data_IF_381790220717
#
_entry.id   IF_381790220717
#
_cell.length_a   1.000
_cell.length_b   1.000
_cell.length_c   1.000
_cell.angle_alpha   90.00
_cell.angle_beta   90.00
_cell.angle_gamma   90.00
#
_symmetry.space_group_name_H-M   'P 1'
#
loop_
_entity.id
_entity.type
_entity.pdbx_description
1 polymer ?
#
# COMPACT_ATOMS: atom_id res chain seq x y z
N UNK A 1 -41.26 -34.53 -14.20
CA UNK A 1 -40.62 -35.54 -13.49
C UNK A 1 -38.60 -35.19 -14.36
N UNK A 2 -37.75 -35.64 -12.59
CA UNK A 2 -36.18 -35.35 -12.52
C UNK A 2 -36.32 -33.64 -11.93
N UNK A 3 -36.50 -33.68 -11.07
CA UNK A 3 -35.73 -33.96 -9.51
C UNK A 3 -34.33 -33.20 -9.50
N UNK A 4 -34.13 -32.13 -8.70
CA UNK A 4 -33.45 -31.37 -8.22
C UNK A 4 -32.34 -31.83 -7.46
N UNK A 5 -31.15 -32.16 -7.39
CA UNK A 5 -30.50 -32.35 -6.41
C UNK A 5 -29.64 -31.44 -5.57
N UNK A 6 -29.81 -30.85 -4.13
CA UNK A 6 -29.63 -29.91 -3.56
C UNK A 6 -28.07 -30.68 -2.57
N UNK A 7 -27.01 -30.65 -2.36
CA UNK A 7 -25.75 -30.99 -1.71
C UNK A 7 -26.13 -29.88 0.02
N UNK A 8 -26.67 -31.01 0.52
CA UNK A 8 -26.39 -30.24 1.77
C UNK A 8 -25.44 -31.02 2.23
N UNK A 9 -24.73 -30.18 2.97
CA UNK A 9 -23.33 -30.42 3.26
C UNK A 9 -23.36 -30.08 5.02
N UNK A 10 -23.87 -31.37 5.74
CA UNK A 10 -23.54 -32.04 7.06
C UNK A 10 -22.19 -31.97 7.74
N UNK A 11 -22.49 -30.25 8.76
CA UNK A 11 -21.41 -30.07 9.36
C UNK A 11 -21.39 -31.59 10.84
N UNK A 12 -20.58 -31.86 10.70
CA UNK A 12 -20.03 -33.06 12.09
C UNK A 12 -20.17 -32.42 13.52
N UNK A 13 -21.11 -32.40 13.81
CA UNK A 13 -20.69 -31.77 15.91
C UNK A 13 -19.77 -32.53 16.20
N UNK A 14 -18.84 -32.21 16.41
CA UNK A 14 -17.83 -32.77 17.06
C UNK A 14 -18.06 -33.14 18.97
N UNK A 15 -18.10 -34.16 19.55
CA UNK A 15 -18.04 -34.27 21.42
C UNK A 15 -17.10 -33.99 21.71
N UNK A 16 -17.01 -32.65 22.74
CA UNK A 16 -16.10 -32.15 23.52
C UNK A 16 -15.79 -33.39 24.98
N UNK A 17 -14.77 -33.71 25.04
CA UNK A 17 -13.73 -34.39 25.39
C UNK A 17 -13.26 -32.95 26.83
N UNK A 18 -13.80 -32.48 27.65
CA UNK A 18 -13.17 -32.42 28.89
C UNK A 18 -12.19 -32.75 29.63
N UNK A 19 -10.81 -32.22 29.67
CA UNK A 19 -9.80 -32.74 30.45
C UNK A 19 -9.36 -32.01 31.41
N UNK A 20 -9.31 -31.66 32.82
CA UNK A 20 -8.82 -30.52 33.88
C UNK A 20 -7.05 -30.47 33.69
N UNK A 21 -6.85 -29.36 32.46
CA UNK A 21 -5.80 -28.86 32.61
C UNK A 21 -5.55 -27.74 34.01
N UNK A 22 -4.39 -28.61 34.56
CA UNK A 22 -3.75 -27.83 35.78
C UNK A 22 -2.99 -26.43 35.53
N UNK A 23 -3.76 -25.46 36.10
CA UNK A 23 -3.29 -23.84 35.85
C UNK A 23 -1.72 -23.61 36.30
N UNK A 24 -0.57 -23.84 35.68
CA UNK A 24 0.67 -23.62 36.09
C UNK A 24 0.61 -22.05 35.54
N UNK A 25 0.97 -21.37 36.34
CA UNK A 25 0.93 -19.49 36.16
C UNK A 25 2.37 -19.81 35.39
N UNK A 26 2.88 -19.72 34.48
CA UNK A 26 4.16 -19.45 33.59
C UNK A 26 4.28 -17.57 34.25
N UNK A 27 4.61 -17.07 35.36
CA UNK A 27 5.42 -16.03 34.60
C UNK A 27 6.35 -15.20 33.77
N UNK A 28 5.20 -14.88 32.37
CA UNK A 28 5.69 -14.47 31.57
C UNK A 28 7.00 -13.12 31.47
N UNK A 29 7.87 -13.84 31.66
CA UNK A 29 9.05 -12.68 32.37
C UNK A 29 8.48 -11.62 30.99
N UNK A 30 8.59 -10.54 31.16
CA UNK A 30 8.52 -9.07 30.27
C UNK A 30 10.07 -9.11 29.72
N UNK A 31 10.41 -9.25 28.88
CA UNK A 31 11.88 -8.82 28.19
C UNK A 31 11.17 -7.71 27.87
N UNK A 32 11.77 -6.30 28.41
CA UNK A 32 11.56 -5.20 27.93
C UNK A 32 12.87 -5.33 26.66
N UNK A 33 12.39 -5.54 25.41
CA UNK A 33 13.16 -5.89 24.40
C UNK A 33 13.55 -4.70 23.51
N UNK A 34 14.83 -3.58 24.08
CA UNK A 34 15.05 -2.57 23.17
C UNK A 34 16.39 -2.89 22.46
N UNK A 35 15.32 -3.99 21.87
CA UNK A 35 16.12 -3.90 20.16
C UNK A 35 15.33 -3.08 19.24
N UNK A 36 16.33 -2.19 18.02
CA UNK A 36 15.94 -1.76 17.24
C UNK A 36 14.88 -2.40 16.68
N UNK A 37 13.64 -2.12 16.08
CA UNK A 37 12.57 -2.68 14.89
C UNK A 37 13.45 -2.74 14.02
N UNK A 38 13.66 -3.95 13.72
CA UNK A 38 14.54 -4.87 12.28
C UNK A 38 13.44 -5.22 11.63
N UNK A 39 13.13 -4.34 10.46
CA UNK A 39 12.37 -4.34 8.89
C UNK A 39 12.91 -5.48 8.19
N UNK A 40 12.38 -6.35 7.68
CA UNK A 40 12.82 -7.26 6.39
C UNK A 40 12.65 -6.06 4.80
N UNK A 41 13.57 -6.58 4.29
CA UNK A 41 14.09 -5.60 3.19
C UNK A 41 14.90 -6.58 2.19
N UNK A 42 14.30 -6.52 0.98
CA UNK A 42 15.61 -6.89 -0.43
C UNK A 42 16.62 -6.03 -0.28
N UNK A 43 18.08 -6.56 -0.50
CA UNK A 43 19.49 -5.45 -0.49
C UNK A 43 19.73 -6.40 -2.18
N UNK A 44 20.49 -5.50 -3.29
CA UNK A 44 20.81 -5.66 -4.16
C UNK A 44 22.46 -5.70 -4.56
N UNK A 45 23.13 -5.31 -3.59
CA UNK A 45 24.70 -4.75 -3.70
C UNK A 45 24.58 -3.20 -3.46
N UNK A 46 23.66 -2.57 -3.55
CA UNK A 46 23.69 -1.25 -3.82
C UNK A 46 22.70 -0.37 -2.59
N UNK A 47 20.93 -0.91 -2.70
CA UNK A 47 20.04 0.06 -2.30
C UNK A 47 19.11 -1.34 -1.11
N UNK A 48 18.19 -0.81 -0.35
CA UNK A 48 17.40 -1.53 0.45
C UNK A 48 15.92 -1.64 -0.64
N UNK A 49 15.22 -2.57 -0.87
CA UNK A 49 14.47 -2.55 -0.82
C UNK A 49 13.07 -3.08 -0.29
N UNK A 50 12.10 -2.48 0.18
CA UNK A 50 11.16 -2.72 0.95
C UNK A 50 10.18 -3.84 0.30
N UNK A 51 9.89 -5.05 1.46
CA UNK A 51 9.00 -6.36 0.54
C UNK A 51 8.02 -6.01 0.12
N UNK A 52 7.50 -6.40 -0.99
CA UNK A 52 6.04 -6.14 -1.77
C UNK A 52 5.27 -6.99 -0.96
N UNK A 53 4.01 -6.71 -0.69
CA UNK A 53 3.10 -7.27 -0.83
C UNK A 53 2.75 -8.17 -1.40
N UNK A 54 2.12 -9.82 -1.05
CA UNK A 54 2.11 -11.02 -2.11
C UNK A 54 0.54 -10.91 -2.76
N UNK A 55 -0.60 -10.06 -2.43
CA UNK A 55 -1.87 -10.04 -3.00
C UNK A 55 -2.12 -8.67 -4.04
N UNK A 56 -0.81 -7.91 -4.46
CA UNK A 56 -0.61 -6.98 -5.72
C UNK A 56 -1.53 -7.62 -7.21
N UNK A 57 -2.68 -6.86 -7.56
CA UNK A 57 -3.39 -7.52 -8.34
C UNK A 57 -3.57 -6.22 -9.10
N UNK A 58 -2.76 -5.99 -10.57
CA UNK A 58 -2.88 -4.82 -11.29
C UNK A 58 -4.31 -3.93 -11.28
N UNK A 59 -4.66 -5.17 -12.17
CA UNK A 59 -6.30 -4.63 -12.68
C UNK A 59 -7.34 -4.16 -11.28
N UNK A 60 -7.38 -4.39 -10.21
CA UNK A 60 -7.71 -3.67 -8.92
C UNK A 60 -7.35 -2.64 -8.57
N UNK A 61 -6.11 -2.31 -8.54
CA UNK A 61 -5.61 -0.92 -8.82
C UNK A 61 -5.13 0.14 -9.17
N UNK A 62 -5.80 -0.34 -10.43
CA UNK A 62 -5.93 0.86 -11.82
C UNK A 62 -7.32 1.98 -11.52
N UNK A 63 -7.40 3.03 -11.70
CA UNK A 63 -8.13 3.95 -11.62
C UNK A 63 -7.25 4.87 -10.50
N UNK A 64 -8.39 6.08 -10.05
CA UNK A 64 -8.31 6.89 -9.12
C UNK A 64 -7.68 6.57 -7.77
N UNK A 65 -6.47 7.45 -7.39
CA UNK A 65 -5.85 7.07 -5.78
C UNK A 65 -5.49 8.66 -5.55
N UNK A 66 -5.90 9.04 -4.13
CA UNK A 66 -5.73 10.04 -3.33
C UNK A 66 -4.54 10.29 -2.74
N UNK A 67 -3.08 10.84 -2.79
CA UNK A 67 -2.26 10.84 -1.36
C UNK A 67 -2.69 11.23 -0.57
N UNK A 68 -3.42 10.67 0.30
CA UNK A 68 -3.51 11.45 1.99
C UNK A 68 -2.62 11.90 2.69
N UNK A 69 -1.83 10.90 2.71
CA UNK A 69 -0.29 11.13 3.11
C UNK A 69 0.78 11.17 3.10
N UNK A 70 1.81 11.92 2.85
CA UNK A 70 3.24 10.86 2.61
C UNK A 70 4.69 11.96 2.44
N UNK A 71 5.81 10.95 2.11
CA UNK A 71 6.94 12.40 2.30
C UNK A 71 6.64 13.64 1.46
N UNK A 72 6.87 14.49 2.37
CA UNK A 72 7.23 16.07 1.66
C UNK A 72 8.26 15.81 0.39
N UNK A 73 7.69 15.71 -0.76
CA UNK A 73 8.89 15.80 -2.28
C UNK A 73 8.69 16.94 -2.44
N UNK A 74 9.86 17.81 -3.52
CA UNK A 74 9.85 19.05 -3.32
C UNK A 74 9.08 19.63 -4.72
N UNK A 75 8.76 17.89 -5.43
CA UNK A 75 7.57 18.45 -6.56
C UNK A 75 6.53 18.65 -5.93
N UNK A 76 5.85 18.23 -4.72
CA UNK A 76 4.72 18.63 -4.51
C UNK A 76 4.84 19.30 -3.41
N UNK A 77 5.60 20.36 -3.49
CA UNK A 77 5.64 21.39 -2.13
C UNK A 77 4.43 22.42 -2.58
N UNK A 78 3.89 22.46 -1.37
CA UNK A 78 2.52 23.40 -1.14
C UNK A 78 1.40 22.96 -2.03
N UNK A 79 1.38 21.60 -2.38
CA UNK A 79 0.33 21.40 -3.13
C UNK A 79 -0.89 20.75 -2.28
N UNK A 80 -2.26 20.91 -2.89
CA UNK A 80 -3.38 20.11 -1.60
C UNK A 80 -3.83 19.29 -3.30
N UNK A 81 -4.53 18.89 -2.53
CA UNK A 81 -5.34 18.05 -3.43
C UNK A 81 -5.04 16.56 -4.49
N UNK A 82 -3.52 16.02 -4.04
CA UNK A 82 -2.69 15.37 -4.93
C UNK A 82 -3.71 13.94 -5.35
N UNK A 83 -3.76 13.61 -6.30
CA UNK A 83 -4.40 12.60 -7.05
C UNK A 83 -3.22 12.09 -7.96
N UNK A 84 -3.46 10.68 -8.63
CA UNK A 84 -2.89 10.10 -9.04
C UNK A 84 -4.23 9.36 -10.47
N UNK A 85 -4.00 9.05 -11.52
CA UNK A 85 -4.82 8.04 -11.76
C UNK A 85 -3.98 6.97 -12.87
N UNK A 86 -4.23 5.95 -12.87
CA UNK A 86 -3.82 5.02 -13.31
C UNK A 86 -4.64 4.11 -14.35
N UNK A 87 -3.95 3.75 -15.58
CA UNK A 87 -4.62 3.38 -16.55
C UNK A 87 -3.73 2.65 -17.80
N UNK A 88 -4.20 1.20 -18.10
CA UNK A 88 -3.23 0.52 -18.75
C UNK A 88 -2.59 0.78 -19.59
N UNK A 89 -1.96 0.39 -20.08
CA UNK A 89 -0.80 0.59 -21.66
C UNK A 89 -1.14 -0.79 -22.71
N UNK A 90 -1.60 -0.93 -24.03
CA UNK A 90 -1.15 -1.61 -24.75
C UNK A 90 -0.15 -3.02 -24.48
N UNK A 91 1.17 -2.11 -24.05
CA UNK A 91 2.14 -2.74 -23.93
C UNK A 91 2.79 -3.33 -22.63
N UNK A 92 1.38 -3.61 -21.76
CA UNK A 92 1.69 -3.92 -20.28
C UNK A 92 2.48 -2.81 -19.32
N UNK A 93 2.75 -1.79 -19.51
CA UNK A 93 3.24 -1.12 -18.74
C UNK A 93 1.68 -0.08 -18.40
N UNK A 94 1.93 0.57 -17.45
CA UNK A 94 1.17 1.43 -16.78
C UNK A 94 1.00 2.99 -16.96
N UNK A 95 0.34 3.77 -17.49
CA UNK A 95 0.11 5.26 -17.85
C UNK A 95 -0.06 5.53 -16.28
N UNK A 96 0.37 7.09 -15.89
CA UNK A 96 0.58 7.40 -14.24
C UNK A 96 0.28 8.86 -14.45
N UNK A 97 -1.16 9.09 -14.62
CA UNK A 97 -1.18 10.93 -14.19
C UNK A 97 -1.64 11.52 -13.18
N UNK A 98 -0.53 12.08 -12.80
CA UNK A 98 -0.52 12.74 -11.38
C UNK A 98 -0.79 14.38 -11.49
N UNK A 99 -1.60 14.54 -10.75
CA UNK A 99 -2.22 16.07 -10.20
C UNK A 99 -2.24 16.79 -8.94
N UNK A 100 -2.32 17.78 -8.98
CA UNK A 100 -2.53 18.29 -7.85
C UNK A 100 -2.95 19.85 -8.16
N UNK A 101 -3.26 20.44 -6.86
CA UNK A 101 -3.76 22.22 -6.62
C UNK A 101 -2.61 22.92 -6.03
N UNK A 102 -2.44 23.86 -6.79
CA UNK A 102 -0.92 24.89 -6.09
C UNK A 102 -1.62 26.27 -6.68
N UNK A 103 -1.88 26.60 -5.38
CA UNK A 103 -2.14 28.13 -5.17
C UNK A 103 -3.85 28.70 -6.70
N UNK A 104 -4.76 28.17 -6.46
CA UNK A 104 -5.84 27.70 -7.52
C UNK A 104 -5.85 27.32 -8.67
N UNK A 105 -4.49 26.77 -8.72
CA UNK A 105 -4.22 25.96 -10.86
C UNK A 105 -4.23 24.79 -10.57
N UNK A 106 -4.55 23.81 -11.51
CA UNK A 106 -4.17 22.72 -11.81
C UNK A 106 -2.78 22.47 -12.10
N UNK A 107 -2.01 21.40 -11.50
CA UNK A 107 -0.75 21.30 -12.33
C UNK A 107 -0.81 19.39 -11.91
N UNK A 108 -0.22 19.30 -13.64
CA UNK A 108 -0.42 17.67 -13.96
C UNK A 108 1.11 17.57 -14.12
N UNK A 109 1.44 16.09 -14.28
CA UNK A 109 2.47 15.15 -15.24
C UNK A 109 1.73 13.79 -15.50
N UNK A 110 2.74 13.38 -17.16
CA UNK A 110 1.81 12.08 -17.22
C UNK A 110 3.30 11.55 -17.29
N UNK A 111 3.31 10.28 -16.62
CA UNK A 111 4.43 9.02 -16.69
C UNK A 111 3.88 7.76 -16.91
N UNK A 112 5.32 7.21 -16.73
CA UNK A 112 4.99 5.39 -17.11
C UNK A 112 5.29 4.88 -16.14
N UNK A 113 4.38 3.64 -15.46
CA UNK A 113 5.16 2.72 -14.64
C UNK A 113 5.15 1.56 -15.42
N UNK A 114 6.35 0.82 -15.31
CA UNK A 114 6.78 -0.41 -16.17
C UNK A 114 7.21 -1.67 -14.83
N UNK A 115 6.09 -2.50 -14.75
CA UNK A 115 6.22 -3.81 -13.61
C UNK A 115 7.29 -4.25 -13.79
N UNK A 116 8.57 -4.49 -12.83
CA UNK A 116 9.80 -5.40 -12.61
C UNK A 116 9.68 -6.90 -12.96
N UNK A 117 10.25 -6.87 -13.72
CA UNK A 117 10.40 -8.56 -14.00
C UNK A 117 10.64 -9.20 -12.26
N UNK A 118 9.63 -10.83 -11.94
CA UNK A 118 9.62 -11.43 -11.44
C UNK A 118 10.96 -12.07 -10.67
N UNK A 119 12.18 -12.58 -11.60
CA UNK A 119 13.22 -13.06 -11.59
C UNK A 119 14.48 -12.13 -10.87
N UNK A 120 13.82 -10.69 -11.30
CA UNK A 120 14.97 -9.62 -10.85
C UNK A 120 15.22 -9.66 -9.47
N UNK A 121 14.63 -10.69 -8.35
CA UNK A 121 15.23 -10.53 -6.77
C UNK A 121 14.01 -9.44 -5.90
N UNK A 122 13.50 -8.59 -6.61
CA UNK A 122 12.50 -7.77 -5.80
C UNK A 122 10.96 -7.34 -5.24
N UNK A 123 10.99 -9.05 -5.90
CA UNK A 123 9.18 -9.71 -5.51
C UNK A 123 8.57 -9.71 -6.75
N UNK A 124 7.77 -10.52 -6.67
CA UNK A 124 6.98 -10.97 -7.85
C UNK A 124 6.01 -9.95 -8.58
N UNK A 125 5.28 -9.59 -7.45
CA UNK A 125 4.23 -8.35 -7.65
C UNK A 125 4.13 -7.05 -7.17
N UNK A 126 3.49 -5.91 -7.75
CA UNK A 126 3.30 -4.75 -6.69
C UNK A 126 4.58 -3.96 -6.83
N UNK A 127 5.60 -4.11 -7.67
CA UNK A 127 7.28 -3.43 -8.01
C UNK A 127 7.25 -2.98 -9.46
N UNK A 128 6.93 -1.81 -9.39
CA UNK A 128 7.59 -1.39 -10.72
C UNK A 128 8.43 0.15 -10.98
N UNK A 129 8.77 0.34 -12.02
CA UNK A 129 9.53 1.34 -11.95
C UNK A 129 8.60 2.41 -12.62
N UNK A 130 8.46 3.55 -12.25
CA UNK A 130 8.02 5.04 -12.22
C UNK A 130 9.00 5.56 -12.63
N UNK A 131 8.56 6.62 -14.00
CA UNK A 131 9.30 7.40 -14.66
C UNK A 131 8.84 8.59 -15.21
N UNK A 132 9.11 9.73 -15.01
CA UNK A 132 8.23 11.01 -15.45
C UNK A 132 9.53 11.77 -16.48
N UNK A 133 8.90 12.53 -17.36
CA UNK A 133 9.57 13.94 -18.22
C UNK A 133 10.20 14.96 -17.76
N UNK A 134 11.73 14.63 -17.45
CA UNK A 134 12.46 15.49 -16.94
C UNK A 134 12.82 14.98 -15.51
N UNK A 135 12.97 13.92 -15.25
CA UNK A 135 13.28 13.13 -13.91
C UNK A 135 14.81 12.59 -13.98
N UNK A 136 15.48 13.04 -13.44
CA UNK A 136 16.85 12.29 -13.68
C UNK A 136 16.93 10.52 -13.47
N UNK A 137 18.00 9.91 -13.53
CA UNK A 137 18.24 8.37 -13.29
C UNK A 137 18.00 7.93 -11.87
N UNK A 138 16.81 7.71 -11.54
CA UNK A 138 17.09 6.83 -9.64
C UNK A 138 18.71 6.78 -9.45
N UNK A 139 18.55 7.21 -8.25
CA UNK A 139 20.34 6.49 -7.15
C UNK A 139 20.18 5.05 -7.61
N UNK A 140 18.93 4.33 -7.27
CA UNK A 140 18.98 2.75 -7.24
C UNK A 140 18.41 2.16 -8.48
N UNK A 141 19.32 1.02 -8.95
CA UNK A 141 18.50 0.03 -10.22
C UNK A 141 17.70 -0.19 -10.35
N UNK A 142 16.87 -0.64 -9.17
CA UNK A 142 15.67 -1.25 -8.78
C UNK A 142 14.12 -0.84 -9.02
N UNK A 143 13.20 -1.16 -8.69
CA UNK A 143 12.08 -0.37 -8.85
C UNK A 143 11.92 0.70 -7.68
N UNK A 144 11.12 1.85 -7.51
CA UNK A 144 11.05 3.23 -7.04
C UNK A 144 9.42 3.51 -6.52
N UNK A 145 9.21 2.57 -6.78
CA UNK A 145 7.27 2.51 -6.75
C UNK A 145 7.27 0.83 -6.18
N UNK A 146 7.32 0.61 -4.70
CA UNK A 146 6.74 -0.84 -3.89
C UNK A 146 5.76 -0.30 -3.34
N UNK A 147 4.48 -1.66 -3.96
CA UNK A 147 3.38 -1.69 -2.50
C UNK A 147 3.42 -2.53 -1.85
N UNK A 148 3.71 -2.00 -0.41
CA UNK A 148 4.07 -3.26 0.83
C UNK A 148 2.42 -3.84 1.44
N UNK A 149 1.30 -2.88 0.83
CA UNK A 149 0.12 -3.07 1.88
C UNK A 149 -0.90 -2.60 0.72
N UNK A 150 -2.06 -3.49 1.08
CA UNK A 150 -3.50 -3.08 -0.33
C UNK A 150 -4.48 -3.35 0.79
N UNK A 151 -5.46 -2.36 1.11
CA UNK A 151 -6.96 -3.39 1.47
C UNK A 151 -7.52 -2.69 1.62
N UNK A 152 -8.93 -2.60 2.45
CA UNK A 152 -9.90 -1.93 3.31
C UNK A 152 -9.43 -2.25 4.75
N UNK A 153 -9.67 -0.98 5.38
CA UNK A 153 -10.22 -1.11 6.66
C UNK A 153 -11.34 -2.18 7.57
N UNK A 154 -10.83 -3.26 7.71
CA UNK A 154 -11.67 -4.26 7.99
C UNK A 154 -13.34 -5.06 7.08
N UNK A 155 -12.70 -5.52 6.42
CA UNK A 155 -13.86 -6.94 6.51
C UNK A 155 -13.61 -8.35 7.77
N UNK A 156 -14.52 -8.44 8.34
CA UNK A 156 -14.43 -9.19 9.72
C UNK A 156 -14.28 -10.75 9.12
N UNK A 157 -13.76 -11.05 7.66
CA UNK A 157 -14.06 -12.27 7.00
C UNK A 157 -12.20 -12.48 6.62
N UNK A 158 -11.40 -11.19 6.98
CA UNK A 158 -10.05 -11.92 6.50
C UNK A 158 -9.88 -12.45 4.56
N UNK A 159 -11.27 -11.99 3.75
CA UNK A 159 -11.33 -12.68 2.12
C UNK A 159 -11.31 -11.86 1.59
N UNK A 160 -11.82 -10.40 1.54
CA UNK A 160 -11.47 -9.42 0.63
C UNK A 160 -10.34 -7.97 1.14
N UNK A 161 -9.43 -8.24 0.26
CA UNK A 161 -8.61 -7.27 0.69
C UNK A 161 -8.32 -6.75 -1.45
N UNK A 162 -9.51 -6.43 -1.70
CA UNK A 162 -9.66 -5.90 -2.87
C UNK A 162 -9.42 -4.27 -2.91
N UNK A 163 -8.23 -3.78 -3.56
CA UNK A 163 -8.26 -2.53 -3.89
C UNK A 163 -9.40 -1.51 -5.11
N UNK A 164 -9.97 -2.11 -5.41
CA UNK A 164 -11.30 -1.85 -5.58
C UNK A 164 -12.50 -1.15 -4.79
N UNK A 165 -12.86 -1.46 -3.78
CA UNK A 165 -13.25 -0.57 -2.52
C UNK A 165 -13.35 0.78 -2.47
N UNK A 166 -14.09 1.35 -2.13
CA UNK A 166 -14.36 2.83 -2.08
C UNK A 166 -13.11 3.40 -1.17
N UNK A 167 -13.40 2.21 0.01
CA UNK A 167 -12.19 2.42 1.12
C UNK A 167 -11.17 2.35 1.44
N UNK A 168 -10.45 1.65 0.25
CA UNK A 168 -9.24 0.95 -0.05
C UNK A 168 -7.83 2.00 -0.10
N UNK A 169 -7.43 1.53 0.84
CA UNK A 169 -5.96 2.20 0.98
C UNK A 169 -4.97 1.38 0.16
N UNK A 170 -3.69 1.87 0.60
CA UNK A 170 -2.46 1.73 -0.01
C UNK A 170 -1.19 2.24 0.32
N UNK A 171 -0.61 1.10 1.29
CA UNK A 171 1.37 1.65 1.16
C UNK A 171 1.68 1.31 0.24
N UNK A 172 2.74 3.03 -0.28
CA UNK A 172 3.89 2.98 -1.21
C UNK A 172 5.07 3.10 -0.63
N UNK A 173 6.04 2.15 -1.00
CA UNK A 173 7.67 3.18 -0.90
C UNK A 173 8.12 3.14 -1.79
N UNK A 174 9.63 3.88 -2.00
CA UNK A 174 10.80 3.80 -2.74
C UNK A 174 12.01 3.03 -2.13
N UNK A 175 12.96 2.87 -2.65
CA UNK A 175 14.26 2.04 -2.26
C UNK A 175 14.94 2.98 -1.51
N UNK A 176 15.49 2.24 -0.77
CA UNK A 176 15.79 2.77 1.05
C UNK A 176 14.73 3.60 1.56
N UNK A 177 13.73 3.80 1.47
CA UNK A 177 12.64 4.14 2.25
C UNK A 177 12.28 4.99 2.25
N UNK A 178 13.26 6.25 1.39
CA UNK A 178 13.28 7.20 1.09
C UNK A 178 11.99 8.31 0.94
N UNK A 179 10.86 7.63 0.22
CA UNK A 179 9.44 7.97 0.22
C UNK A 179 8.20 7.18 0.06
N UNK A 180 7.96 7.87 0.96
CA UNK A 180 6.33 7.22 1.63
C UNK A 180 5.03 7.99 0.64
N UNK A 181 3.97 7.13 -0.18
CA UNK A 181 2.93 7.60 -0.11
C UNK A 181 2.04 6.45 0.92
N UNK A 182 0.97 7.22 1.10
CA UNK A 182 -0.24 6.60 1.80
C UNK A 182 -1.86 6.97 0.84
N UNK A 183 -1.63 5.73 0.33
CA UNK A 183 -3.14 6.50 -0.97
C UNK A 183 -4.23 5.92 -0.33
N UNK A 184 -5.37 6.75 -1.17
CA UNK A 184 -7.05 6.00 -0.45
C UNK A 184 -7.23 6.45 -1.75
N UNK A 185 -8.37 5.42 -2.00
CA UNK A 185 -9.77 5.53 -2.85
C UNK A 185 -10.34 6.52 -2.79
N UNK A 186 -10.74 6.84 -1.37
CA UNK A 186 -11.80 7.92 -0.61
C UNK A 186 -10.54 9.59 -0.90
N UNK A 187 -10.78 10.63 -1.45
CA UNK A 187 -10.73 11.87 -1.87
C UNK A 187 -10.55 11.87 0.15
N UNK A 188 -11.18 12.24 0.85
CA UNK A 188 -11.10 12.84 2.26
C UNK A 188 -12.12 12.02 3.17
N UNK A 189 -10.80 10.52 3.42
CA UNK A 189 -11.12 9.65 4.61
C UNK A 189 -11.10 10.32 6.30
N UNK A 190 -11.39 9.73 6.89
CA UNK A 190 -11.19 9.53 8.21
C UNK A 190 -9.77 10.03 8.38
N UNK A 191 -9.75 11.30 9.52
CA UNK A 191 -8.37 11.02 10.25
C UNK A 191 -7.78 9.74 11.28
N UNK A 192 -8.43 9.47 11.48
CA UNK A 192 -8.09 7.74 12.54
C UNK A 192 -8.00 7.13 11.30
N UNK A 193 -8.04 6.94 10.28
CA UNK A 193 -7.98 5.88 8.94
C UNK A 193 -6.37 6.40 8.57
N UNK A 194 -6.07 7.57 8.49
CA UNK A 194 -5.15 8.20 7.77
C UNK A 194 -3.63 7.64 9.00
N UNK A 195 -3.91 7.89 10.04
CA UNK A 195 -3.33 7.74 11.24
C UNK A 195 -3.01 6.59 11.28
N UNK A 196 -4.24 5.66 11.81
CA UNK A 196 -3.80 4.06 11.49
C UNK A 196 -2.70 3.38 10.47
N UNK A 197 -2.88 3.90 9.23
CA UNK A 197 -2.21 3.59 7.90
C UNK A 197 -0.61 4.16 8.01
N UNK A 198 -0.70 5.71 8.56
CA UNK A 198 0.47 6.16 8.87
C UNK A 198 1.57 4.92 9.78
N UNK A 199 0.81 4.69 10.94
CA UNK A 199 1.55 3.74 12.01
C UNK A 199 1.85 2.72 11.73
N UNK A 200 0.92 1.82 10.45
CA UNK A 200 1.33 0.62 9.76
C UNK A 200 2.67 1.05 8.98
N UNK A 201 2.45 1.98 7.90
CA UNK A 201 3.83 2.13 7.50
C UNK A 201 5.01 2.11 8.18
N UNK A 202 5.06 3.22 9.06
CA UNK A 202 5.91 3.05 10.30
C UNK A 202 6.50 2.07 10.34
N UNK A 203 5.32 0.57 10.98
CA UNK A 203 6.05 -0.69 11.35
C UNK A 203 6.34 -1.10 9.95
N UNK A 204 6.18 -0.86 8.69
CA UNK A 204 6.74 -0.99 7.31
C UNK A 204 8.40 -0.29 6.96
N UNK A 205 9.06 0.33 8.02
CA UNK A 205 10.28 0.83 7.74
C UNK A 205 10.10 2.58 7.13
N UNK A 206 9.02 2.85 7.03
CA UNK A 206 8.93 4.26 7.11
C UNK A 206 9.64 5.10 7.96
N UNK A 207 9.94 6.21 8.11
CA UNK A 207 10.44 7.53 8.39
C UNK A 207 9.30 8.63 8.37
N UNK A 208 8.66 8.61 9.19
CA UNK A 208 7.12 9.56 9.84
C UNK A 208 7.56 10.86 9.92
N UNK A 209 9.18 11.00 10.09
CA UNK A 209 9.86 12.67 10.49
C UNK A 209 9.39 13.40 9.53
N UNK A 210 9.61 13.31 8.13
CA UNK A 210 9.22 13.98 6.56
C UNK A 210 8.76 13.81 5.90
N UNK A 211 6.57 12.95 6.82
CA UNK A 211 5.84 12.98 6.57
C UNK A 211 4.58 13.72 6.65
N UNK A 212 3.71 14.52 6.14
CA UNK A 212 2.47 15.02 6.20
C UNK A 212 1.32 14.31 5.53
N UNK A 213 0.54 14.70 6.39
CA UNK A 213 -1.34 14.38 5.81
C UNK A 213 -1.76 15.58 4.77
N UNK A 214 -1.82 15.56 3.50
CA UNK A 214 -2.47 16.26 2.50
C UNK A 214 -3.53 16.65 2.75
N UNK A 215 -3.22 18.46 2.25
CA UNK A 215 -5.10 18.75 2.58
C UNK A 215 -5.87 18.29 1.22
N UNK A 216 -7.06 17.47 1.31
CA UNK A 216 -7.77 17.17 0.56
C UNK A 216 -9.44 17.90 0.40
N UNK A 217 -9.39 18.84 0.78
CA UNK A 217 -10.72 19.92 1.30
C UNK A 217 -10.52 20.90 0.16
N UNK A 218 -12.28 21.25 0.08
CA UNK A 218 -12.51 21.90 -1.20
C UNK A 218 -11.69 22.06 -2.84
N UNK A 219 -11.20 21.12 -3.10
CA UNK A 219 -10.98 20.37 -3.98
C UNK A 219 -11.50 21.40 -5.60
N UNK A 220 -10.84 21.93 -6.22
CA UNK A 220 -11.74 22.45 -7.80
C UNK A 220 -11.23 21.72 -8.88
N UNK A 221 -10.24 20.35 -8.64
CA UNK A 221 -9.80 19.88 -10.03
C UNK A 221 -9.50 18.70 -9.66
N UNK A 222 -10.49 17.89 -9.64
CA UNK A 222 -10.57 16.12 -9.03
C UNK A 222 -11.94 15.71 -10.23
#
# INVERSE_FOLDING_TARGET
MLATTAYLALCLTGAAFSSPLTSRSVLRRSTNSSQPAVIDASYDGQCFYPKPTSNFELDSYLGRWYQVAGTLAPFTAGCKCIYADYSPNDNGTVNVQNGCELQGREINIQGTATPVSPYAGYGHVGVLKVQFPGQPAPDCPGPNYIVQEIGAESSESGCHVNAESDDAFAIVQASNFTTLFVLSRQQNPANASIEAWLQRAKSLGSDLSNVAVTDQSQCQFT
#
